data_IF_994158370212
#
_entry.id   IF_994158370212
#
_cell.length_a   1.000
_cell.length_b   1.000
_cell.length_c   1.000
_cell.angle_alpha   90.00
_cell.angle_beta   90.00
_cell.angle_gamma   90.00
#
_symmetry.space_group_name_H-M   'P 1'
#
loop_
_entity.id
_entity.type
_entity.pdbx_description
1 polymer ?
#
# COMPACT_ATOMS: atom_id res chain seq x y z
N UNK A 1 22.41 20.75 12.08
CA UNK A 1 21.34 20.74 11.33
C UNK A 1 20.88 19.38 12.47
N UNK A 2 20.59 19.56 13.93
CA UNK A 2 20.06 18.53 14.20
C UNK A 2 18.61 18.44 14.20
N UNK A 3 17.91 18.80 13.21
CA UNK A 3 16.24 19.13 13.23
C UNK A 3 16.00 17.75 11.99
N UNK A 4 17.20 17.40 11.16
CA UNK A 4 17.32 16.81 9.97
C UNK A 4 17.69 15.14 10.30
N UNK A 5 16.43 14.27 10.26
CA UNK A 5 16.81 12.75 10.91
C UNK A 5 17.00 12.36 9.90
N UNK A 6 16.39 12.31 8.62
CA UNK A 6 16.49 11.59 7.31
C UNK A 6 16.85 12.20 6.16
N UNK A 7 17.64 12.42 5.06
CA UNK A 7 17.58 12.67 4.06
C UNK A 7 17.92 11.51 2.66
N UNK A 8 18.06 12.57 1.78
CA UNK A 8 18.26 11.46 0.34
C UNK A 8 16.50 11.18 -0.30
N UNK A 9 15.90 12.03 0.46
CA UNK A 9 13.84 11.71 0.03
C UNK A 9 13.48 12.34 -1.21
N UNK A 10 13.08 12.67 -1.50
CA UNK A 10 12.11 13.73 -2.78
C UNK A 10 11.53 14.47 -2.45
N UNK A 11 10.23 14.04 -2.19
CA UNK A 11 8.45 14.05 -1.71
C UNK A 11 7.71 13.12 -0.80
N UNK A 12 8.68 12.60 0.36
CA UNK A 12 7.93 12.38 1.17
C UNK A 12 6.59 12.93 1.55
N UNK A 13 5.36 11.73 1.40
CA UNK A 13 4.04 12.18 1.64
C UNK A 13 2.91 11.35 2.72
N UNK A 14 2.50 10.16 2.43
CA UNK A 14 1.99 9.66 3.62
C UNK A 14 2.58 8.65 4.52
N UNK A 15 3.26 9.19 5.78
CA UNK A 15 4.13 8.32 6.75
C UNK A 15 3.05 7.94 7.90
N UNK A 16 3.46 6.75 8.37
CA UNK A 16 3.13 6.39 9.57
C UNK A 16 3.89 5.02 10.86
N UNK A 17 3.74 5.10 11.67
CA UNK A 17 4.51 4.35 12.65
C UNK A 17 3.92 3.00 12.83
N UNK A 18 3.95 2.15 13.00
CA UNK A 18 4.09 0.50 13.74
C UNK A 18 3.76 0.37 14.60
N UNK A 19 3.26 -0.01 15.64
CA UNK A 19 3.05 -0.45 17.22
C UNK A 19 4.71 -0.93 17.61
N UNK A 20 5.51 -1.70 17.43
CA UNK A 20 6.84 -1.38 17.68
C UNK A 20 7.85 -0.16 16.93
N UNK A 21 7.05 1.06 16.98
CA UNK A 21 7.84 1.74 16.49
C UNK A 21 8.25 2.26 15.06
N UNK A 22 8.44 1.04 14.22
CA UNK A 22 8.72 1.33 12.63
C UNK A 22 7.97 2.31 12.09
N UNK A 23 8.78 3.24 11.17
CA UNK A 23 8.88 3.93 10.62
C UNK A 23 8.21 3.72 8.67
N UNK A 24 6.76 4.04 8.46
CA UNK A 24 6.96 3.40 6.86
C UNK A 24 6.76 4.69 6.29
N UNK A 25 7.10 4.99 5.22
CA UNK A 25 6.41 6.22 4.39
C UNK A 25 6.90 5.83 3.24
N UNK A 26 5.76 7.05 1.78
CA UNK A 26 5.88 6.75 1.00
C UNK A 26 6.53 8.08 0.25
N UNK A 27 7.72 8.32 -0.66
CA UNK A 27 7.92 8.96 -1.17
C UNK A 27 7.55 8.93 -3.11
N UNK A 28 6.77 10.65 -3.49
CA UNK A 28 6.43 10.36 -4.64
C UNK A 28 7.62 10.62 -5.68
N UNK A 29 7.75 9.84 -6.68
CA UNK A 29 8.57 10.11 -7.82
C UNK A 29 8.37 11.61 -8.39
N UNK A 30 9.90 11.47 -9.12
CA UNK A 30 9.78 13.00 -10.05
C UNK A 30 8.96 12.55 -11.38
N UNK A 31 9.48 11.02 -11.99
CA UNK A 31 9.40 11.01 -13.21
C UNK A 31 8.67 9.59 -13.96
N UNK A 32 9.25 8.57 -12.79
CA UNK A 32 8.92 7.33 -13.39
C UNK A 32 8.72 6.10 -12.16
N UNK A 33 8.95 6.72 -10.93
CA UNK A 33 9.01 5.39 -9.93
C UNK A 33 8.27 6.04 -8.50
N UNK A 34 7.43 5.28 -8.44
CA UNK A 34 6.86 5.67 -6.96
C UNK A 34 7.53 4.60 -5.75
N UNK A 35 7.61 4.91 -4.65
CA UNK A 35 8.61 4.12 -3.55
C UNK A 35 7.82 4.51 -2.15
N UNK A 36 7.82 3.17 -1.74
CA UNK A 36 7.74 3.05 -0.05
C UNK A 36 9.02 2.39 0.52
N UNK A 37 9.41 3.76 1.92
CA UNK A 37 10.23 2.70 2.50
C UNK A 37 10.03 2.36 3.86
N UNK A 38 10.84 1.73 4.60
CA UNK A 38 10.49 1.06 5.79
C UNK A 38 12.19 1.08 7.22
N UNK A 39 11.93 1.74 7.87
CA UNK A 39 12.58 1.90 9.04
C UNK A 39 12.52 1.82 10.26
N UNK A 40 12.65 0.46 10.73
CA UNK A 40 13.17 -0.10 12.15
C UNK A 40 13.61 1.11 13.31
N UNK A 41 12.75 1.03 14.34
CA UNK A 41 13.36 1.97 15.19
C UNK A 41 14.95 1.66 15.69
N UNK A 42 14.80 -0.12 15.76
CA UNK A 42 16.04 -1.25 16.09
C UNK A 42 17.19 -0.17 15.34
N UNK A 43 17.37 0.09 13.93
CA UNK A 43 18.04 -0.02 13.33
C UNK A 43 18.46 1.84 13.43
N UNK A 44 17.76 2.70 14.01
CA UNK A 44 18.45 4.15 14.09
C UNK A 44 18.42 4.41 15.74
N UNK A 45 17.85 3.91 16.41
CA UNK A 45 18.59 3.81 17.83
C UNK A 45 18.04 5.10 18.44
N UNK A 46 16.92 6.13 17.92
CA UNK A 46 16.80 7.55 18.58
C UNK A 46 17.69 8.43 17.43
N UNK A 47 18.78 7.70 16.56
CA UNK A 47 19.59 8.92 15.94
C UNK A 47 18.95 9.61 14.79
N UNK A 48 18.48 8.58 13.61
CA UNK A 48 17.80 8.82 12.70
C UNK A 48 19.12 8.77 11.65
N UNK A 49 19.53 9.68 11.13
CA UNK A 49 20.92 9.68 9.95
C UNK A 49 21.10 9.24 8.67
N UNK A 50 19.81 8.20 8.28
CA UNK A 50 19.29 7.39 7.13
C UNK A 50 19.52 8.25 5.83
N UNK A 51 20.53 8.28 4.87
CA UNK A 51 19.79 8.58 3.53
C UNK A 51 19.48 7.38 2.47
N UNK A 52 18.03 7.48 1.72
CA UNK A 52 17.51 7.29 1.10
C UNK A 52 17.68 7.36 -0.19
N UNK A 53 18.69 8.27 -0.97
CA UNK A 53 19.41 8.30 -1.96
C UNK A 53 19.34 8.96 -3.24
N UNK A 54 17.80 9.98 -3.10
CA UNK A 54 17.74 11.16 -3.68
C UNK A 54 18.98 11.61 -3.92
N UNK A 55 19.43 12.61 -4.66
CA UNK A 55 18.98 12.46 -6.43
C UNK A 55 19.63 11.58 -7.29
N UNK A 56 20.27 10.75 -6.60
CA UNK A 56 20.80 9.64 -7.52
C UNK A 56 19.99 8.74 -7.94
N UNK A 57 18.81 8.54 -7.12
CA UNK A 57 18.07 7.12 -7.50
C UNK A 57 16.39 7.70 -7.10
N UNK A 58 15.58 7.24 -7.95
CA UNK A 58 14.28 7.17 -7.58
C UNK A 58 14.20 5.49 -8.29
N UNK A 59 12.91 5.57 -6.92
CA UNK A 59 12.67 3.91 -6.69
C UNK A 59 14.01 3.17 -6.23
N UNK A 60 14.98 2.36 -7.67
CA UNK A 60 15.95 1.53 -7.30
C UNK A 60 16.55 2.36 -9.01
N UNK A 61 16.22 2.88 -9.49
CA UNK A 61 16.66 3.17 -10.92
C UNK A 61 17.52 4.68 -10.69
N UNK A 62 18.85 4.37 -11.61
CA UNK A 62 19.57 6.24 -11.79
C UNK A 62 18.46 7.21 -12.37
N UNK A 63 18.43 8.16 -12.04
CA UNK A 63 18.28 9.41 -11.90
C UNK A 63 18.93 9.73 -13.49
N UNK A 64 18.61 9.08 -14.27
CA UNK A 64 18.90 8.98 -16.07
C UNK A 64 19.29 10.94 -16.85
N UNK A 65 18.56 11.86 -16.30
CA UNK A 65 18.76 13.46 -16.66
C UNK A 65 19.30 14.19 -15.37
N UNK A 66 19.68 13.60 -14.77
CA UNK A 66 21.14 14.12 -13.51
C UNK A 66 22.01 13.45 -13.80
N UNK A 67 21.97 12.09 -13.88
CA UNK A 67 23.35 11.16 -13.77
C UNK A 67 23.85 9.96 -14.76
N UNK A 68 24.71 10.09 -15.01
CA UNK A 68 25.01 8.80 -15.72
C UNK A 68 25.11 7.02 -14.97
N UNK A 69 24.67 6.51 -15.47
CA UNK A 69 24.98 5.22 -15.62
C UNK A 69 25.82 4.99 -14.21
N UNK A 70 26.89 5.24 -14.91
CA UNK A 70 28.55 5.32 -13.89
C UNK A 70 28.70 5.88 -12.82
N UNK A 71 28.00 7.10 -12.57
CA UNK A 71 27.78 7.68 -11.44
C UNK A 71 27.28 7.37 -10.26
N UNK A 72 25.85 6.65 -11.19
CA UNK A 72 24.95 6.09 -10.15
C UNK A 72 25.22 4.69 -9.39
N UNK A 73 26.29 3.85 -10.34
CA UNK A 73 26.57 2.52 -9.80
C UNK A 73 27.85 3.06 -8.70
N UNK A 74 28.40 4.00 -9.21
CA UNK A 74 29.98 4.43 -8.77
C UNK A 74 28.72 5.06 -6.71
N UNK A 75 28.12 5.56 -6.88
CA UNK A 75 27.14 6.12 -5.75
C UNK A 75 26.64 4.95 -4.49
N UNK A 76 26.14 4.21 -5.75
CA UNK A 76 25.82 2.66 -5.16
C UNK A 76 26.79 2.10 -4.20
N UNK A 77 27.95 1.90 -5.40
CA UNK A 77 29.34 1.13 -4.84
C UNK A 77 29.53 1.45 -2.92
N UNK A 78 29.48 2.88 -2.86
CA UNK A 78 29.85 3.47 -1.83
C UNK A 78 29.27 2.84 -0.62
N UNK A 79 28.07 2.37 -0.90
CA UNK A 79 26.74 2.12 0.40
C UNK A 79 26.43 3.21 1.65
N UNK A 80 27.57 3.93 1.63
CA UNK A 80 27.63 4.91 2.62
C UNK A 80 27.88 6.36 1.78
N UNK A 81 27.01 7.42 2.53
CA UNK A 81 27.48 9.02 2.04
C UNK A 81 27.20 9.90 3.13
N UNK A 82 28.30 10.47 3.60
CA UNK A 82 28.23 11.48 5.01
C UNK A 82 28.52 10.38 5.90
N UNK A 83 29.28 9.01 5.88
CA UNK A 83 29.01 8.78 7.43
C UNK A 83 27.58 7.87 7.45
N UNK A 84 26.75 8.05 6.92
CA UNK A 84 25.81 7.17 6.37
C UNK A 84 25.13 6.64 5.70
N UNK A 85 24.28 5.19 6.16
CA UNK A 85 23.91 3.83 5.01
C UNK A 85 23.03 4.86 4.14
N UNK A 86 23.35 4.10 2.63
CA UNK A 86 22.19 4.25 1.83
C UNK A 86 21.27 3.16 1.69
N UNK A 87 20.01 3.81 1.99
CA UNK A 87 18.47 2.98 2.16
C UNK A 87 17.55 2.79 1.09
N UNK A 88 17.68 1.65 0.40
CA UNK A 88 16.84 1.65 -0.89
C UNK A 88 15.21 1.25 -0.22
N UNK A 89 14.64 1.68 -1.20
CA UNK A 89 12.54 1.44 -1.36
C UNK A 89 12.64 -0.52 -0.74
N UNK A 90 11.70 -0.48 -0.09
CA UNK A 90 11.31 -2.19 0.28
C UNK A 90 10.21 -1.98 -1.17
N UNK A 91 9.72 -1.75 -1.43
CA UNK A 91 8.35 -1.57 -2.64
C UNK A 91 8.85 -0.82 -3.64
N UNK A 92 8.33 -0.41 -5.17
CA UNK A 92 8.54 0.81 -5.92
C UNK A 92 7.79 -0.04 -6.97
N UNK A 93 6.67 0.85 -7.60
CA UNK A 93 6.29 0.58 -8.75
C UNK A 93 6.33 1.63 -9.91
N UNK A 94 6.30 1.39 -11.16
CA UNK A 94 6.13 2.30 -12.29
C UNK A 94 4.69 3.27 -12.39
N UNK A 95 5.03 4.42 -13.23
CA UNK A 95 3.66 4.75 -13.73
C UNK A 95 2.78 4.16 -14.96
N UNK A 96 3.14 2.27 -15.29
CA UNK A 96 1.94 1.73 -15.93
C UNK A 96 0.97 1.83 -15.58
N UNK A 97 0.12 1.72 -15.96
CA UNK A 97 -1.50 1.44 -16.34
C UNK A 97 -2.02 2.47 -15.73
N UNK A 98 -1.78 3.35 -15.70
CA UNK A 98 -1.99 5.19 -15.36
C UNK A 98 -2.15 5.29 -13.85
N UNK A 99 -0.84 4.40 -12.90
CA UNK A 99 -0.70 4.86 -11.24
C UNK A 99 0.42 5.82 -11.68
N UNK A 100 0.33 6.92 -10.89
CA UNK A 100 0.92 8.22 -10.77
C UNK A 100 1.34 8.23 -9.72
N UNK A 101 0.95 8.25 -8.44
CA UNK A 101 1.84 9.28 -7.10
C UNK A 101 1.39 8.05 -6.05
N UNK A 102 2.48 7.46 -5.31
CA UNK A 102 1.82 6.76 -3.94
C UNK A 102 1.26 7.38 -2.64
N UNK A 103 0.18 7.43 -2.27
CA UNK A 103 -0.35 8.08 -1.15
C UNK A 103 0.39 7.71 0.19
N UNK A 104 1.21 6.40 0.53
CA UNK A 104 1.40 5.86 1.45
C UNK A 104 0.10 5.06 2.23
N UNK A 105 0.38 4.75 3.47
CA UNK A 105 -0.65 4.03 4.21
C UNK A 105 0.11 3.80 5.48
N UNK A 106 -0.65 2.66 6.10
CA UNK A 106 -0.48 1.89 7.37
C UNK A 106 -0.29 0.71 7.84
N UNK A 107 0.57 -0.12 8.58
CA UNK A 107 1.04 -0.98 9.04
C UNK A 107 -0.78 -2.16 9.78
N UNK A 108 -1.91 -2.58 9.06
CA UNK A 108 -2.95 -3.14 9.82
C UNK A 108 -2.84 -3.77 11.18
N UNK A 109 -3.35 -3.25 12.11
CA UNK A 109 -3.68 -3.98 13.61
C UNK A 109 -4.99 -4.17 14.26
N UNK A 110 -6.29 -3.95 13.22
CA UNK A 110 -7.06 -4.09 13.59
C UNK A 110 -7.91 -5.12 13.89
N UNK A 111 -9.05 -5.28 14.14
CA UNK A 111 -9.78 -6.97 14.51
C UNK A 111 -10.14 -7.67 13.33
N UNK A 112 -11.12 -6.30 12.88
CA UNK A 112 -11.83 -7.24 11.68
C UNK A 112 -12.02 -7.70 10.36
N UNK A 113 -10.66 -7.21 10.03
CA UNK A 113 -9.71 -7.91 8.81
C UNK A 113 -9.07 -8.71 9.35
N UNK A 114 -8.46 -8.89 10.68
CA UNK A 114 -6.93 -9.49 11.00
C UNK A 114 -6.34 -10.97 10.65
N UNK A 115 -7.55 -11.78 9.97
CA UNK A 115 -7.37 -13.29 9.33
C UNK A 115 -7.00 -12.78 7.97
N UNK A 116 -7.07 -11.42 7.42
CA UNK A 116 -6.75 -11.15 5.79
C UNK A 116 -4.99 -10.48 5.91
N UNK A 117 -5.15 -9.55 6.88
CA UNK A 117 -4.58 -8.14 6.72
C UNK A 117 -3.45 -7.85 7.68
N UNK A 118 -3.39 -9.28 8.36
CA UNK A 118 -2.54 -8.59 9.84
C UNK A 118 -1.22 -8.84 9.36
N UNK A 119 -0.46 -7.34 10.25
CA UNK A 119 0.78 -6.71 10.03
C UNK A 119 1.19 -6.49 8.51
N UNK A 120 0.35 -6.11 7.56
CA UNK A 120 0.65 -6.32 6.15
C UNK A 120 0.66 -4.50 6.41
N UNK A 121 1.32 -3.89 5.90
CA UNK A 121 1.10 -2.47 5.22
C UNK A 121 1.07 -2.49 4.29
N UNK A 122 -0.15 -1.40 4.41
CA UNK A 122 -1.65 -1.04 3.31
C UNK A 122 -1.20 0.48 3.02
N UNK A 123 -1.00 0.19 1.30
CA UNK A 123 -0.63 1.51 0.94
C UNK A 123 -1.93 1.47 -0.52
N UNK A 124 -1.69 2.78 -1.11
CA UNK A 124 -2.41 3.02 -2.42
C UNK A 124 -1.88 4.10 -3.53
N UNK A 125 -2.39 4.02 -4.69
CA UNK A 125 -1.97 5.37 -5.66
C UNK A 125 -3.47 5.98 -5.85
N UNK A 126 -2.90 7.23 -6.00
CA UNK A 126 -3.77 8.43 -6.00
C UNK A 126 -4.30 8.59 -7.17
N UNK A 127 -4.19 8.19 -8.10
CA UNK A 127 -4.77 8.44 -9.67
C UNK A 127 -5.16 6.95 -9.85
N UNK A 128 -5.32 6.04 -9.54
CA UNK A 128 -5.92 4.89 -9.89
C UNK A 128 -6.54 4.05 -8.48
N UNK A 129 -6.42 4.31 -7.82
CA UNK A 129 -7.23 4.20 -5.99
C UNK A 129 -7.00 2.45 -5.99
N UNK A 130 -5.59 2.05 -6.66
CA UNK A 130 -5.70 0.57 -6.28
C UNK A 130 -4.67 0.48 -4.75
N UNK A 131 -5.02 -0.43 -3.82
CA UNK A 131 -4.49 -0.40 -3.05
C UNK A 131 -3.78 -2.17 -2.45
N UNK A 132 -2.85 -1.83 -1.93
CA UNK A 132 -1.55 -3.54 -1.88
C UNK A 132 -1.48 -3.31 -0.93
N UNK A 133 -1.27 -4.35 -0.31
CA UNK A 133 -0.77 -5.46 1.50
C UNK A 133 0.70 -5.40 0.64
N UNK A 134 1.89 -5.25 1.64
CA UNK A 134 2.92 -5.74 1.77
C UNK A 134 2.73 -6.27 3.34
N UNK A 135 3.64 -7.71 2.62
CA UNK A 135 4.09 -8.34 4.09
C UNK A 135 5.49 -8.86 3.53
N UNK A 136 6.15 -8.16 5.03
CA UNK A 136 8.21 -9.23 5.03
C UNK A 136 7.44 -10.41 4.91
N UNK A 137 8.66 -10.75 4.46
CA UNK A 137 9.14 -12.40 4.44
C UNK A 137 9.95 -12.95 5.92
N UNK A 138 10.12 -11.60 6.66
CA UNK A 138 11.20 -12.24 7.96
C UNK A 138 10.32 -11.53 9.29
N UNK A 139 10.24 -11.86 10.48
CA UNK A 139 9.94 -11.49 11.53
C UNK A 139 10.18 -9.81 11.84
N UNK A 140 12.06 -9.52 11.57
CA UNK A 140 12.71 -8.49 11.90
C UNK A 140 12.14 -7.33 10.69
N UNK A 141 11.16 -7.59 9.53
CA UNK A 141 10.99 -6.46 8.24
C UNK A 141 12.52 -6.76 7.29
N UNK A 142 13.38 -7.44 7.40
CA UNK A 142 14.09 -7.31 6.45
C UNK A 142 14.61 -8.17 5.40
N UNK A 143 14.95 -7.78 4.47
CA UNK A 143 14.90 -8.98 3.68
C UNK A 143 13.77 -8.67 2.56
N UNK A 144 12.84 -9.45 1.65
CA UNK A 144 11.87 -9.29 0.57
C UNK A 144 10.98 -8.94 1.66
N UNK A 145 10.12 -8.42 0.70
CA UNK A 145 8.35 -7.92 0.55
C UNK A 145 7.93 -8.88 0.00
N UNK A 146 6.42 -9.30 0.37
CA UNK A 146 6.03 -9.86 -0.46
C UNK A 146 4.50 -8.96 -1.09
N UNK A 147 4.21 -8.49 -1.99
CA UNK A 147 3.39 -7.44 -2.56
C UNK A 147 2.13 -8.05 -3.32
N UNK A 148 1.37 -7.91 -2.71
CA UNK A 148 -0.37 -8.55 -3.67
C UNK A 148 -1.19 -6.91 -3.65
N UNK A 149 -1.95 -7.24 -4.48
CA UNK A 149 -3.30 -6.38 -4.85
C UNK A 149 -3.76 -6.55 -4.32
N UNK A 150 -4.70 -6.01 -3.45
CA UNK A 150 -5.95 -6.13 -2.52
C UNK A 150 -7.30 -5.74 -2.67
N UNK A 151 -7.32 -4.57 -3.51
CA UNK A 151 -8.52 -3.32 -4.32
C UNK A 151 -8.09 -2.96 -5.13
N UNK A 152 -9.11 -2.76 -6.36
CA UNK A 152 -9.07 -1.43 -7.34
C UNK A 152 -10.22 -1.03 -6.98
N UNK A 153 -10.19 0.14 -6.08
CA UNK A 153 -11.40 0.93 -5.31
C UNK A 153 -11.81 2.18 -6.19
N UNK A 154 -11.04 2.29 -7.49
CA UNK A 154 -11.86 3.75 -8.63
C UNK A 154 -12.15 4.71 -8.02
N UNK A 155 -11.12 4.93 -6.22
CA UNK A 155 -11.06 6.62 -5.65
C UNK A 155 -9.93 7.55 -5.83
N UNK A 156 -10.05 8.31 -5.34
CA UNK A 156 -8.72 9.52 -5.69
C UNK A 156 -8.26 9.06 -4.48
N UNK A 157 -7.17 8.47 -4.14
CA UNK A 157 -6.78 8.24 -2.67
C UNK A 157 -6.01 9.29 -2.00
N UNK A 158 -6.08 10.55 -1.61
CA UNK A 158 -5.30 11.59 -0.64
C UNK A 158 -4.69 11.02 0.35
N UNK A 159 -5.45 10.33 1.35
CA UNK A 159 -4.74 9.71 2.20
C UNK A 159 -5.46 8.27 2.97
N UNK A 160 -4.73 7.75 4.24
CA UNK A 160 -5.28 6.67 4.67
C UNK A 160 -5.30 7.00 6.14
N UNK A 161 -6.26 6.19 7.15
CA UNK A 161 -6.00 6.61 8.67
C UNK A 161 -6.41 5.44 9.20
N UNK A 162 -5.73 5.52 10.45
CA UNK A 162 -6.84 4.33 11.46
C UNK A 162 -7.66 4.97 12.38
N UNK A 163 -8.55 3.74 12.86
CA UNK A 163 -9.26 4.33 14.27
C UNK A 163 -8.49 3.75 15.71
N UNK A 164 -8.63 4.03 16.73
CA UNK A 164 -8.15 3.91 18.15
C UNK A 164 -8.26 2.04 18.13
N UNK A 165 -9.34 1.50 17.44
CA UNK A 165 -9.23 -0.25 17.11
C UNK A 165 -8.23 -1.04 15.96
N UNK A 166 -7.16 0.47 15.64
CA UNK A 166 -6.49 -0.16 14.24
C UNK A 166 -7.16 -0.54 12.67
N UNK A 167 -8.92 -0.35 12.68
CA UNK A 167 -9.26 -0.40 11.91
C UNK A 167 -8.97 0.56 10.59
N UNK A 168 -8.36 0.59 9.46
CA UNK A 168 -8.26 1.16 8.26
C UNK A 168 -9.17 1.87 7.46
N UNK A 169 -8.69 3.09 7.29
CA UNK A 169 -9.79 4.05 6.35
C UNK A 169 -9.20 4.94 5.50
N UNK A 170 -9.59 5.08 4.20
CA UNK A 170 -9.08 5.74 3.41
C UNK A 170 -9.96 7.51 2.75
N UNK A 171 -9.35 8.48 2.36
CA UNK A 171 -9.86 9.42 2.28
C UNK A 171 -9.71 9.61 0.74
N UNK A 172 -11.19 9.87 -0.21
CA UNK A 172 -11.17 9.78 -1.47
C UNK A 172 -11.42 11.85 -1.46
N UNK A 173 -10.82 11.89 -2.49
CA UNK A 173 -10.93 13.55 -3.19
C UNK A 173 -12.20 14.10 -3.78
N UNK A 174 -12.69 12.53 -4.13
CA UNK A 174 -13.75 13.35 -4.83
C UNK A 174 -13.71 13.76 -6.67
N UNK A 175 -13.02 12.74 -7.29
CA UNK A 175 -13.18 12.81 -8.86
C UNK A 175 -13.68 11.49 -9.31
N UNK A 176 -14.64 11.55 -10.57
CA UNK A 176 -15.07 10.54 -11.22
C UNK A 176 -16.11 10.34 -11.29
N UNK A 177 -17.26 11.26 -10.40
CA UNK A 177 -18.30 10.74 -9.80
C UNK A 177 -18.73 10.31 -8.48
N UNK A 178 -17.64 10.25 -8.21
CA UNK A 178 -17.57 10.15 -6.60
C UNK A 178 -17.37 11.30 -5.98
N UNK A 179 -18.03 11.77 -4.89
CA UNK A 179 -18.07 13.03 -3.55
C UNK A 179 -16.78 12.68 -2.89
N UNK A 180 -16.14 14.06 -2.62
CA UNK A 180 -15.28 13.59 -1.46
C UNK A 180 -16.04 13.04 -0.37
N UNK A 181 -15.12 11.72 0.32
CA UNK A 181 -15.46 11.71 1.91
C UNK A 181 -14.25 10.35 2.04
N UNK A 182 -14.41 10.00 3.64
CA UNK A 182 -13.92 9.13 3.97
C UNK A 182 -14.29 7.93 4.05
N UNK A 183 -13.85 6.92 3.41
CA UNK A 183 -14.52 5.20 3.52
C UNK A 183 -13.59 4.23 4.46
N UNK A 184 -14.27 3.73 5.23
CA UNK A 184 -13.73 2.41 6.53
C UNK A 184 -13.36 1.38 5.51
N UNK A 185 -12.42 1.00 5.23
CA UNK A 185 -11.85 -0.47 5.00
C UNK A 185 -12.55 -1.29 5.32
N UNK A 186 -12.96 -2.62 4.75
CA UNK A 186 -14.02 -3.64 5.36
C UNK A 186 -13.84 -4.66 4.34
N UNK A 187 -14.12 -6.02 5.33
CA UNK A 187 -14.71 -6.84 4.42
C UNK A 187 -15.35 -7.00 3.51
N UNK A 188 -15.44 -7.29 2.29
CA UNK A 188 -16.34 -7.45 1.20
C UNK A 188 -17.07 -8.95 1.45
N UNK A 189 -18.56 -8.86 0.67
CA UNK A 189 -19.60 -10.03 1.42
C UNK A 189 -19.86 -10.78 -0.18
N UNK A 190 -19.48 -11.50 -0.98
CA UNK A 190 -19.88 -11.62 -2.57
C UNK A 190 -20.85 -12.60 -2.60
N UNK A 191 -22.22 -12.15 -3.02
CA UNK A 191 -23.25 -13.19 -3.10
C UNK A 191 -24.12 -12.45 -4.45
N UNK A 192 -24.03 -12.73 -5.56
CA UNK A 192 -25.14 -12.25 -6.64
C UNK A 192 -24.64 -11.08 -7.07
N UNK A 193 -23.85 -10.39 -7.01
CA UNK A 193 -23.71 -9.19 -7.53
C UNK A 193 -23.65 -9.11 -9.08
N UNK A 194 -24.62 -8.37 -9.92
CA UNK A 194 -24.88 -8.34 -11.35
C UNK A 194 -23.54 -7.52 -11.86
N UNK A 195 -23.02 -6.47 -10.83
CA UNK A 195 -21.81 -5.45 -11.49
C UNK A 195 -20.61 -6.34 -11.85
N UNK A 196 -19.81 -6.04 -12.33
CA UNK A 196 -18.45 -6.44 -12.96
C UNK A 196 -17.63 -5.10 -12.36
N UNK A 197 -16.51 -5.99 -11.58
CA UNK A 197 -15.39 -4.83 -11.20
C UNK A 197 -13.95 -5.45 -11.70
N UNK A 198 -12.81 -4.72 -11.60
CA UNK A 198 -11.95 -4.80 -12.60
C UNK A 198 -10.38 -5.47 -11.91
N UNK A 199 -10.07 -6.36 -11.94
CA UNK A 199 -8.95 -7.15 -11.02
C UNK A 199 -7.86 -7.30 -12.02
N UNK A 200 -6.62 -7.09 -12.29
CA UNK A 200 -5.53 -7.12 -13.00
C UNK A 200 -5.42 -6.60 -14.29
N UNK A 201 -6.45 -5.34 -14.01
CA UNK A 201 -6.86 -5.10 -15.66
C UNK A 201 -8.13 -5.52 -16.16
N UNK A 202 -8.75 -6.44 -16.13
CA UNK A 202 -9.63 -7.07 -17.10
C UNK A 202 -11.19 -7.53 -15.97
N UNK A 203 -12.24 -6.72 -16.65
CA UNK A 203 -13.38 -6.76 -16.08
C UNK A 203 -14.16 -8.25 -15.04
N UNK A 204 -14.16 -8.56 -14.27
CA UNK A 204 -14.66 -10.33 -13.61
C UNK A 204 -15.87 -9.65 -13.32
N UNK A 205 -17.00 -10.79 -13.41
CA UNK A 205 -18.47 -10.66 -12.38
C UNK A 205 -17.91 -11.60 -11.44
N UNK A 206 -18.73 -11.99 -10.06
CA UNK A 206 -18.09 -12.72 -9.10
C UNK A 206 -18.04 -13.85 -9.23
N UNK A 207 -19.28 -14.58 -10.13
CA UNK A 207 -19.16 -16.15 -10.57
C UNK A 207 -17.66 -16.11 -11.67
N UNK A 208 -17.32 -15.37 -12.34
CA UNK A 208 -16.82 -15.69 -13.35
C UNK A 208 -15.08 -15.32 -12.77
N UNK A 209 -14.56 -14.57 -11.68
CA UNK A 209 -13.35 -14.61 -10.97
C UNK A 209 -13.53 -15.70 -10.44
N UNK A 210 -14.14 -16.10 -9.52
CA UNK A 210 -14.46 -17.19 -8.90
C UNK A 210 -13.74 -18.61 -9.64
N UNK A 211 -14.66 -18.56 -11.01
CA UNK A 211 -14.10 -19.98 -11.76
C UNK A 211 -13.04 -19.79 -12.18
N UNK A 212 -12.60 -18.75 -12.34
CA UNK A 212 -10.88 -18.68 -12.96
C UNK A 212 -9.95 -18.77 -12.23
N UNK A 213 -10.37 -18.55 -10.72
CA UNK A 213 -9.10 -18.07 -9.94
C UNK A 213 -9.59 -19.14 -8.62
N UNK A 214 -10.39 -20.03 -8.29
CA UNK A 214 -10.86 -21.35 -7.33
C UNK A 214 -10.87 -20.73 -6.05
N UNK A 215 -12.39 -19.75 -5.69
CA UNK A 215 -12.34 -19.33 -4.69
C UNK A 215 -13.48 -19.87 -4.20
N UNK A 216 -13.77 -20.45 -2.74
CA UNK A 216 -15.15 -21.20 -2.47
C UNK A 216 -16.10 -20.44 -1.34
N UNK A 217 -17.49 -20.81 -1.07
CA UNK A 217 -18.07 -19.91 -0.52
C UNK A 217 -18.82 -20.95 0.82
N UNK A 218 -19.25 -20.25 2.56
CA UNK A 218 -19.39 -20.44 3.23
C UNK A 218 -20.66 -19.98 3.50
N UNK A 219 -22.50 -20.45 3.11
CA UNK A 219 -23.30 -19.40 3.63
C UNK A 219 -23.77 -19.33 5.22
N UNK A 220 -24.39 -18.63 5.53
CA UNK A 220 -25.19 -18.17 6.15
C UNK A 220 -26.49 -17.38 6.78
N UNK A 221 -27.17 -16.83 7.13
CA UNK A 221 -27.67 -16.07 7.36
C UNK A 221 -28.09 -14.66 7.73
N UNK A 222 -28.79 -13.57 7.45
CA UNK A 222 -28.71 -12.21 7.50
C UNK A 222 -30.03 -11.75 8.73
N UNK A 223 -29.64 -10.82 9.83
CA UNK A 223 -30.67 -10.20 10.33
C UNK A 223 -30.83 -8.87 9.29
N UNK A 224 -32.02 -8.43 9.45
CA UNK A 224 -32.39 -6.83 9.36
C UNK A 224 -32.08 -6.17 10.28
N UNK A 225 -31.41 -4.96 10.07
CA UNK A 225 -32.45 -3.93 9.31
C UNK A 225 -31.20 -2.96 8.50
N UNK A 226 -31.86 -1.82 8.29
CA UNK A 226 -31.13 -0.61 7.25
C UNK A 226 -29.92 0.47 8.04
N UNK A 227 -29.09 0.63 7.18
CA UNK A 227 -28.11 2.22 6.62
C UNK A 227 -28.13 1.88 5.64
N UNK A 228 -27.92 2.75 4.76
CA UNK A 228 -27.20 2.91 3.12
C UNK A 228 -26.01 2.34 3.28
N UNK A 229 -25.53 1.67 2.40
CA UNK A 229 -24.20 1.10 2.00
C UNK A 229 -23.81 0.77 0.60
N UNK A 230 -22.62 1.31 -0.06
CA UNK A 230 -22.11 0.87 -0.87
C UNK A 230 -21.62 -0.30 -0.81
N UNK A 231 -21.94 -1.67 -1.26
CA UNK A 231 -21.13 -2.82 -1.25
C UNK A 231 -20.53 -3.72 -2.43
N UNK A 232 -19.37 -3.45 -2.01
CA UNK A 232 -18.93 -4.54 -2.75
C UNK A 232 -18.35 -5.80 -1.96
N UNK A 233 -17.81 -7.31 -2.35
CA UNK A 233 -18.11 -8.00 -2.17
C UNK A 233 -17.26 -9.66 -2.54
N UNK A 234 -16.93 -9.80 -1.26
CA UNK A 234 -16.36 -11.64 -1.32
C UNK A 234 -16.84 -12.69 -0.66
N UNK A 235 -16.83 -13.61 -1.54
CA UNK A 235 -17.41 -14.94 -0.67
C UNK A 235 -16.67 -15.94 0.13
N UNK A 236 -17.27 -16.36 0.95
CA UNK A 236 -17.28 -17.19 2.12
C UNK A 236 -16.33 -18.15 2.88
N UNK A 237 -16.02 -19.25 2.02
CA UNK A 237 -15.25 -20.47 2.73
C UNK A 237 -13.80 -20.88 1.73
N UNK A 238 -12.56 -19.92 1.69
CA UNK A 238 -11.78 -20.63 1.12
C UNK A 238 -10.83 -21.31 2.76
N UNK A 239 -11.05 -22.91 2.61
CA UNK A 239 -10.71 -23.64 3.14
C UNK A 239 -9.23 -24.16 3.58
N UNK A 240 -8.62 -23.59 2.21
CA UNK A 240 -7.38 -23.28 1.80
C UNK A 240 -6.94 -23.03 0.31
N UNK A 241 -7.15 -21.12 0.27
CA UNK A 241 -6.86 -20.33 -0.38
C UNK A 241 -6.31 -18.97 -0.18
N UNK A 242 -5.41 -18.38 0.19
CA UNK A 242 -4.95 -16.93 0.39
C UNK A 242 -5.37 -15.81 -1.00
N UNK A 243 -6.14 -15.69 -1.17
CA UNK A 243 -6.60 -14.39 -1.62
C UNK A 243 -7.41 -13.30 -0.90
N UNK A 244 -6.77 -11.52 -1.03
CA UNK A 244 -7.52 -11.28 -0.41
C UNK A 244 -8.75 -10.15 -0.92
N UNK A 245 -9.82 -10.32 -0.28
CA UNK A 245 -10.54 -8.50 -0.59
C UNK A 245 -11.43 -8.24 0.46
N UNK A 246 -10.50 -6.71 -0.19
CA UNK A 246 -10.64 -5.43 0.49
C UNK A 246 -11.81 -4.77 -0.07
N UNK A 247 -12.72 -4.23 0.30
CA UNK A 247 -13.82 -2.97 -0.07
C UNK A 247 -13.72 -2.32 0.71
N UNK A 248 -14.39 -0.98 -0.16
CA UNK A 248 -14.66 0.20 1.00
C UNK A 248 -16.19 1.04 1.43
N UNK A 249 -16.20 1.49 2.67
CA UNK A 249 -17.45 1.53 3.07
C UNK A 249 -17.54 2.95 4.00
N UNK A 250 -18.38 3.66 2.68
CA UNK A 250 -19.15 4.84 3.99
C UNK A 250 -19.54 4.39 5.10
#
# INVERSE_FOLDING_TARGET
>A
RPEIWAYGVRNAWGMSFDRDGNLFFADVGQLRWEEWNYQRAADVGGQGGKNYGWSYFEGKACVAEKYTQAQCQDYRRRQIDGGNPIVFPRGVYGHESGHCSITGGYRYHGRKLRATLKNMYIYGDLCTGFIWGATSATVTGMGNWIVEPLLDSNLFLTAFGIDEGGELYVANYGRGGNPPAVYQVSRAACFNSKKKFRYRGKKYGCNSLIRKFGLKICKNKIPSTAFERVRFDCPRACKRCKMVNVGVKM
#
